data_IF_013695927664
#
_entry.id   IF_013695927664
#
_cell.length_a   1.000
_cell.length_b   1.000
_cell.length_c   1.000
_cell.angle_alpha   90.00
_cell.angle_beta   90.00
_cell.angle_gamma   90.00
#
_symmetry.space_group_name_H-M   'P 1'
#
loop_
_entity.id
_entity.type
_entity.pdbx_description
1 polymer ?
#
# COMPACT_ATOMS: atom_id res chain seq x y z
N UNK A 1 22.37 -4.17 -13.20
CA UNK A 1 23.23 -3.96 -12.09
C UNK A 1 24.09 -4.35 -12.48
N UNK A 2 25.63 -4.16 -12.38
CA UNK A 2 26.74 -4.52 -12.15
C UNK A 2 27.61 -5.04 -10.92
N UNK A 3 28.39 -5.88 -10.86
CA UNK A 3 29.11 -5.91 -9.54
C UNK A 3 30.00 -4.76 -9.02
N UNK A 4 30.44 -3.96 -10.06
CA UNK A 4 30.93 -2.66 -10.16
C UNK A 4 30.27 -1.47 -9.49
N UNK A 5 28.90 -2.05 -9.67
CA UNK A 5 28.13 -0.41 -9.17
C UNK A 5 28.06 -1.44 -7.67
N UNK A 6 27.84 -2.48 -7.17
CA UNK A 6 27.27 -2.82 -5.91
C UNK A 6 28.40 -2.45 -5.01
N UNK A 7 29.96 -2.40 -5.68
CA UNK A 7 30.89 -2.26 -4.72
C UNK A 7 31.14 -0.76 -4.19
N UNK A 8 31.35 0.12 -5.61
CA UNK A 8 30.96 1.55 -5.44
C UNK A 8 30.07 1.92 -4.44
N UNK A 9 29.22 1.46 -4.67
CA UNK A 9 27.40 2.05 -3.75
C UNK A 9 28.40 1.66 -2.34
N UNK A 10 28.81 0.40 -1.80
CA UNK A 10 29.28 -0.27 -0.83
C UNK A 10 30.39 0.76 -0.26
N UNK A 11 31.28 1.49 -0.76
CA UNK A 11 32.65 2.33 -0.52
C UNK A 11 32.00 3.11 -0.31
N UNK A 12 31.31 3.87 -1.11
CA UNK A 12 30.75 5.04 -0.68
C UNK A 12 29.64 5.29 0.39
N UNK A 13 28.68 4.48 0.61
CA UNK A 13 28.20 4.48 2.10
C UNK A 13 28.96 4.04 2.75
N UNK A 14 30.05 3.46 2.98
CA UNK A 14 31.13 2.99 4.34
C UNK A 14 31.93 4.36 4.26
N UNK A 15 32.50 4.90 3.48
CA UNK A 15 33.39 5.96 3.14
C UNK A 15 32.14 7.18 4.30
N UNK A 16 31.31 7.60 3.95
CA UNK A 16 30.21 8.32 4.29
C UNK A 16 30.04 8.10 5.53
N UNK A 17 29.69 6.69 5.98
CA UNK A 17 29.32 6.64 7.67
C UNK A 17 30.49 7.31 8.50
N UNK A 18 31.99 6.35 7.87
CA UNK A 18 33.26 6.98 8.81
C UNK A 18 33.36 7.89 9.00
N UNK A 19 33.19 9.16 7.88
CA UNK A 19 33.62 10.57 7.82
C UNK A 19 32.24 10.99 8.78
N UNK A 20 31.04 10.51 8.76
CA UNK A 20 29.87 10.85 10.25
C UNK A 20 30.28 10.51 11.65
N UNK A 21 30.75 9.24 11.65
CA UNK A 21 31.01 9.05 12.93
C UNK A 21 32.69 9.94 13.52
N UNK A 22 33.36 9.92 12.37
CA UNK A 22 34.71 10.73 13.12
C UNK A 22 33.99 12.47 13.43
N UNK A 23 33.33 12.69 12.85
CA UNK A 23 32.63 14.12 13.40
C UNK A 23 31.89 13.80 14.63
N UNK A 24 30.97 13.33 14.90
CA UNK A 24 30.38 13.00 15.86
C UNK A 24 31.21 12.62 17.15
N UNK A 25 31.67 12.02 16.86
CA UNK A 25 33.25 11.58 17.83
C UNK A 25 34.19 12.75 18.31
N UNK A 26 34.08 13.51 17.26
CA UNK A 26 34.94 14.97 17.41
C UNK A 26 33.85 15.94 18.44
N UNK A 27 32.77 15.95 17.93
CA UNK A 27 31.65 17.18 18.74
C UNK A 27 31.67 16.45 20.14
N UNK A 28 31.12 15.27 20.71
CA UNK A 28 31.36 14.63 21.48
C UNK A 28 32.56 14.56 22.42
N UNK A 29 33.90 15.13 22.19
CA UNK A 29 34.88 14.82 22.76
C UNK A 29 35.36 16.44 22.69
N UNK A 30 34.75 17.04 22.28
CA UNK A 30 35.35 18.90 22.15
C UNK A 30 34.22 19.41 23.21
N UNK A 31 32.42 18.37 23.36
CA UNK A 31 31.66 18.89 24.53
C UNK A 31 32.56 18.90 25.09
N UNK A 32 32.98 17.53 26.14
CA UNK A 32 33.41 16.63 27.09
C UNK A 32 34.46 17.41 27.49
N UNK A 33 35.25 17.87 26.83
CA UNK A 33 36.52 18.59 27.15
C UNK A 33 36.22 20.19 27.82
N UNK A 34 35.00 20.50 27.19
CA UNK A 34 34.45 21.91 27.20
C UNK A 34 33.81 22.23 28.54
N UNK A 35 32.80 20.96 29.24
CA UNK A 35 32.13 20.83 30.14
C UNK A 35 33.23 20.51 31.51
N UNK A 36 34.62 19.72 31.19
CA UNK A 36 35.75 19.69 32.21
C UNK A 36 36.35 21.38 32.73
N UNK A 37 36.59 21.74 31.36
CA UNK A 37 37.58 23.07 31.57
C UNK A 37 36.45 24.15 32.26
N UNK A 38 34.95 24.09 31.83
CA UNK A 38 34.16 24.99 32.47
C UNK A 38 34.25 24.80 33.96
N UNK A 39 33.91 23.62 34.15
CA UNK A 39 34.02 23.01 35.43
C UNK A 39 35.18 23.83 36.59
N UNK A 40 36.60 23.01 35.79
CA UNK A 40 37.50 23.60 36.12
C UNK A 40 37.91 25.02 36.50
N UNK A 41 37.39 25.80 35.44
CA UNK A 41 37.63 27.59 35.52
C UNK A 41 36.56 28.27 36.98
N UNK A 42 35.46 27.39 36.59
CA UNK A 42 34.61 27.99 38.24
C UNK A 42 35.06 27.14 39.38
N UNK A 43 35.85 26.31 39.87
CA UNK A 43 35.99 25.90 41.12
C UNK A 43 37.46 26.76 41.05
N UNK A 44 38.36 26.71 40.61
CA UNK A 44 39.21 27.88 40.50
C UNK A 44 38.87 29.44 40.83
N UNK A 45 38.35 29.50 40.05
CA UNK A 45 37.55 31.10 40.36
C UNK A 45 37.40 31.36 41.61
N UNK A 46 36.44 30.50 42.29
CA UNK A 46 36.44 30.29 43.46
C UNK A 46 37.38 30.29 44.63
N UNK A 47 38.25 30.20 44.41
CA UNK A 47 39.75 30.17 45.30
C UNK A 47 39.80 31.30 45.90
N UNK A 48 40.43 31.48 47.21
CA UNK A 48 41.23 32.56 47.86
C UNK A 48 41.70 33.32 46.72
N UNK A 49 41.65 34.65 46.83
CA UNK A 49 42.43 35.96 45.93
C UNK A 49 43.96 35.73 46.20
N UNK A 50 43.91 35.46 47.40
CA UNK A 50 45.50 35.34 48.52
C UNK A 50 45.98 34.35 48.19
N UNK A 51 45.44 33.44 47.62
CA UNK A 51 46.32 32.02 46.91
C UNK A 51 46.85 32.27 45.81
N UNK A 52 46.31 32.82 44.51
CA UNK A 52 46.97 33.34 43.32
C UNK A 52 47.94 34.41 43.85
N UNK A 53 47.79 35.46 44.63
CA UNK A 53 48.85 36.44 44.74
C UNK A 53 49.98 35.46 45.38
N UNK A 54 50.14 34.74 46.25
CA UNK A 54 50.88 34.19 47.10
C UNK A 54 51.38 33.35 45.72
N UNK A 55 51.44 32.62 44.99
CA UNK A 55 51.67 32.21 43.96
C UNK A 55 52.53 32.95 42.64
N UNK A 56 52.02 34.56 42.55
CA UNK A 56 52.32 35.52 42.12
C UNK A 56 53.58 35.88 42.49
N UNK A 57 53.72 36.20 44.14
CA UNK A 57 54.56 36.99 44.49
C UNK A 57 55.71 35.76 44.72
N UNK A 58 55.42 34.41 45.37
CA UNK A 58 56.55 33.25 45.02
C UNK A 58 57.44 32.98 43.87
N UNK A 59 56.62 32.83 42.56
CA UNK A 59 56.67 32.88 41.03
C UNK A 59 58.00 34.05 40.98
N UNK A 60 57.69 35.24 41.21
CA UNK A 60 58.62 36.46 41.04
C UNK A 60 59.60 36.40 42.41
N UNK A 61 59.79 36.15 43.13
CA UNK A 61 60.69 35.88 44.22
C UNK A 61 61.54 34.73 43.77
N UNK A 62 61.07 33.72 42.83
CA UNK A 62 62.10 32.61 42.47
C UNK A 62 62.54 32.94 41.57
N UNK A 63 61.98 33.96 40.66
CA UNK A 63 62.78 34.56 39.31
C UNK A 63 64.51 34.52 39.63
N UNK A 64 65.44 34.49 39.06
CA UNK A 64 66.84 34.64 38.93
C UNK A 64 67.08 36.25 39.37
N UNK A 65 66.45 37.39 38.61
CA UNK A 65 66.98 38.02 38.64
C UNK A 65 66.74 39.46 39.64
N UNK A 66 65.62 38.55 40.56
CA UNK A 66 64.69 39.27 41.77
C UNK A 66 65.39 39.66 42.67
N UNK A 67 65.33 41.10 42.81
CA UNK A 67 66.07 41.55 44.32
C UNK A 67 65.65 41.21 45.67
N UNK A 68 66.61 41.28 46.25
CA UNK A 68 66.70 40.80 47.44
C UNK A 68 65.23 41.30 48.85
N UNK A 69 65.00 42.54 47.95
CA UNK A 69 64.06 42.94 49.18
C UNK A 69 62.94 43.47 48.38
N UNK A 70 61.61 42.91 48.35
CA UNK A 70 60.44 43.55 47.69
C UNK A 70 59.52 44.26 48.20
N UNK A 71 58.40 44.84 47.05
CA UNK A 71 57.42 45.59 47.47
C UNK A 71 56.65 44.63 47.40
N UNK A 72 55.34 44.45 48.49
CA UNK A 72 54.13 43.63 48.37
C UNK A 72 53.33 44.06 49.08
N UNK A 73 51.98 43.61 48.86
CA UNK A 73 51.02 44.44 49.11
C UNK A 73 50.33 44.20 50.64
N UNK A 74 50.07 45.02 50.98
CA UNK A 74 50.11 44.95 53.03
C UNK A 74 48.92 44.46 53.60
N UNK A 75 47.65 44.60 52.79
CA UNK A 75 46.53 43.95 52.84
C UNK A 75 46.87 41.87 52.39
N UNK A 76 47.33 41.85 51.23
CA UNK A 76 47.91 40.45 51.62
C UNK A 76 49.06 40.04 52.74
N UNK A 77 50.10 40.94 52.74
CA UNK A 77 51.01 40.66 53.47
C UNK A 77 50.47 40.39 55.08
N UNK A 78 49.59 41.06 55.83
CA UNK A 78 48.83 40.89 56.81
C UNK A 78 47.90 39.42 56.93
N UNK A 79 47.52 39.47 55.62
CA UNK A 79 46.77 37.81 55.53
C UNK A 79 48.00 36.34 55.66
N UNK A 80 48.80 36.59 55.17
CA UNK A 80 49.85 35.92 54.78
C UNK A 80 50.56 35.55 56.07
N UNK A 81 50.75 36.25 56.68
CA UNK A 81 52.28 36.16 57.34
C UNK A 81 52.06 36.55 59.26
N UNK A 82 50.53 37.05 58.98
CA UNK A 82 49.93 37.54 60.30
C UNK A 82 50.34 39.06 60.52
N UNK A 83 51.33 39.78 60.03
CA UNK A 83 51.69 41.25 60.40
C UNK A 83 51.24 42.40 59.89
N UNK A 84 50.59 43.33 60.28
CA UNK A 84 49.48 44.22 59.78
C UNK A 84 50.31 45.38 59.80
N UNK A 85 50.82 46.40 58.83
CA UNK A 85 51.27 47.38 58.55
C UNK A 85 50.38 48.33 57.87
N UNK A 86 50.23 49.60 58.11
CA UNK A 86 49.16 50.60 58.14
C UNK A 86 49.43 51.36 56.49
N UNK A 87 50.85 51.16 56.03
CA UNK A 87 51.35 51.73 54.79
C UNK A 87 50.60 50.30 53.54
N UNK A 88 50.07 50.90 52.90
CA UNK A 88 49.96 50.23 51.55
C UNK A 88 50.72 48.99 50.57
N UNK A 89 52.31 49.46 50.89
CA UNK A 89 53.10 48.27 50.92
C UNK A 89 54.53 48.07 51.54
N UNK A 90 54.68 46.62 51.46
CA UNK A 90 55.64 46.70 52.93
C UNK A 90 56.91 45.70 52.06
N UNK A 91 57.80 46.35 52.90
CA UNK A 91 59.25 45.70 51.74
C UNK A 91 59.74 44.27 52.57
N UNK A 92 60.21 43.43 52.18
CA UNK A 92 60.02 42.30 52.75
C UNK A 92 61.11 41.25 52.24
N UNK A 93 62.02 40.57 52.68
CA UNK A 93 63.09 39.93 52.04
C UNK A 93 62.67 38.68 51.62
N UNK A 94 63.22 38.00 50.32
CA UNK A 94 63.18 37.53 49.49
C UNK A 94 62.80 35.81 49.96
N UNK A 95 63.76 35.52 51.24
CA UNK A 95 63.95 34.13 51.54
C UNK A 95 62.30 34.04 52.53
N UNK A 96 62.52 35.04 53.47
CA UNK A 96 60.81 35.25 54.16
C UNK A 96 60.07 35.01 53.50
N UNK A 97 60.18 35.93 52.55
CA UNK A 97 58.57 35.98 51.50
C UNK A 97 58.32 34.28 51.08
N UNK A 98 59.57 33.63 50.14
CA UNK A 98 59.29 32.80 49.29
C UNK A 98 59.28 31.88 50.80
N UNK A 99 59.19 31.90 51.84
CA UNK A 99 58.87 30.56 52.96
C UNK A 99 57.56 31.18 53.28
N UNK A 100 57.08 32.23 53.59
CA UNK A 100 55.84 32.28 53.90
C UNK A 100 54.62 32.10 52.90
N UNK A 101 55.09 32.30 51.15
CA UNK A 101 53.68 32.11 50.39
C UNK A 101 54.23 30.44 50.16
N UNK A 102 55.21 29.77 50.43
CA UNK A 102 55.44 28.38 50.21
C UNK A 102 54.39 27.65 50.24
N UNK A 103 53.86 27.54 51.36
CA UNK A 103 52.53 26.82 52.11
C UNK A 103 51.31 26.92 51.41
N UNK A 104 51.14 28.19 50.93
CA UNK A 104 50.06 28.86 49.91
C UNK A 104 49.93 28.03 48.99
N UNK A 105 50.78 28.20 48.33
CA UNK A 105 51.33 27.63 47.01
C UNK A 105 51.63 26.35 46.87
N UNK A 106 51.36 25.54 47.57
CA UNK A 106 51.36 23.79 47.84
C UNK A 106 50.08 23.45 47.79
N UNK A 107 49.60 24.42 48.79
CA UNK A 107 48.10 24.58 48.83
C UNK A 107 47.21 24.64 47.84
N UNK A 108 47.32 25.94 46.74
CA UNK A 108 47.13 26.16 45.72
C UNK A 108 47.53 24.57 44.76
N UNK A 109 48.18 24.54 44.51
CA UNK A 109 48.73 23.24 43.86
C UNK A 109 48.20 21.84 44.08
N UNK A 110 47.77 21.63 45.56
CA UNK A 110 47.11 20.12 45.64
C UNK A 110 45.98 20.57 45.86
N UNK A 111 45.11 21.53 45.50
CA UNK A 111 43.97 22.16 45.08
C UNK A 111 44.00 21.80 43.51
N UNK A 112 44.70 22.32 42.61
CA UNK A 112 44.43 22.39 41.58
C UNK A 112 44.28 21.35 40.89
N UNK A 113 45.13 19.86 41.36
CA UNK A 113 45.45 19.18 41.08
C UNK A 113 44.09 17.71 41.52
N UNK A 114 43.67 18.20 42.70
CA UNK A 114 42.24 17.62 43.04
C UNK A 114 41.32 18.31 42.12
N UNK A 115 41.27 19.73 41.86
CA UNK A 115 39.89 19.77 41.24
C UNK A 115 40.51 19.86 39.54
N UNK A 116 41.49 19.26 38.98
CA UNK A 116 41.57 18.22 37.67
C UNK A 116 41.07 17.11 37.59
N UNK A 117 41.18 16.30 38.81
CA UNK A 117 41.01 14.76 38.72
C UNK A 117 39.37 14.98 39.31
N UNK A 118 38.88 15.94 39.56
CA UNK A 118 37.21 16.06 39.59
C UNK A 118 36.64 16.47 38.39
N UNK A 119 37.30 17.39 37.56
CA UNK A 119 36.98 17.84 36.08
C UNK A 119 36.96 16.81 34.64
N UNK A 120 38.01 15.97 35.36
CA UNK A 120 38.37 14.39 34.42
C UNK A 120 36.96 13.64 34.54
N UNK A 121 36.72 13.53 35.82
CA UNK A 121 35.37 12.75 36.17
C UNK A 121 34.33 13.36 35.74
N UNK A 122 34.38 14.42 35.26
CA UNK A 122 32.75 15.67 34.94
C UNK A 122 33.08 15.20 33.23
N UNK A 123 34.10 15.37 32.93
CA UNK A 123 34.27 15.32 31.59
C UNK A 123 34.39 13.89 30.81
N UNK A 124 34.25 12.69 31.29
CA UNK A 124 34.12 11.23 31.28
C UNK A 124 32.58 10.96 31.21
N UNK A 125 32.00 11.71 32.18
CA UNK A 125 30.61 11.38 32.75
C UNK A 125 29.24 12.39 31.28
N UNK A 126 30.01 13.86 31.56
CA UNK A 126 29.62 13.94 29.93
C UNK A 126 29.96 12.67 28.63
N UNK A 127 31.03 12.80 28.43
CA UNK A 127 30.73 11.95 27.39
C UNK A 127 30.38 10.60 27.24
N UNK A 128 30.07 10.01 28.09
CA UNK A 128 28.92 8.76 28.44
C UNK A 128 27.77 8.98 28.10
N UNK A 129 27.23 10.59 28.89
CA UNK A 129 25.81 11.01 28.65
C UNK A 129 25.78 11.43 26.68
N UNK A 130 26.70 12.31 26.52
CA UNK A 130 26.57 12.48 25.10
C UNK A 130 26.12 11.19 24.21
N UNK A 131 26.82 9.46 24.40
CA UNK A 131 26.88 8.28 23.80
C UNK A 131 25.69 7.76 23.61
N UNK A 132 25.36 7.67 24.84
CA UNK A 132 23.99 6.99 25.43
C UNK A 132 22.72 8.33 24.50
N UNK A 133 23.15 9.72 24.69
CA UNK A 133 21.36 10.45 24.12
C UNK A 133 21.73 10.22 22.61
N UNK A 134 22.85 10.25 22.13
CA UNK A 134 22.89 9.82 20.36
C UNK A 134 22.78 8.57 20.07
N UNK A 135 22.77 7.57 21.12
CA UNK A 135 22.45 5.71 21.16
C UNK A 135 20.68 5.93 20.71
N UNK A 136 19.89 6.19 21.99
CA UNK A 136 18.89 6.72 22.53
C UNK A 136 17.86 6.94 21.04
N UNK A 137 18.46 8.43 20.90
CA UNK A 137 17.99 9.19 19.27
C UNK A 137 18.12 8.73 18.05
N UNK A 138 19.37 7.34 17.90
CA UNK A 138 19.92 6.92 16.81
C UNK A 138 18.68 5.76 16.26
N UNK A 139 18.43 5.28 18.00
CA UNK A 139 17.45 3.99 18.16
C UNK A 139 15.84 4.30 17.35
N UNK A 140 15.40 5.72 18.40
CA UNK A 140 14.37 6.54 17.99
C UNK A 140 13.36 6.77 16.47
N UNK A 141 14.95 7.06 15.82
CA UNK A 141 14.84 7.45 14.52
C UNK A 141 15.20 6.56 13.40
N UNK A 142 15.24 5.04 13.95
CA UNK A 142 15.48 4.27 13.07
C UNK A 142 14.46 3.43 12.60
N UNK A 143 12.83 3.96 12.91
CA UNK A 143 12.03 3.55 12.16
C UNK A 143 11.66 4.09 10.72
N UNK A 144 11.81 2.83 10.08
CA UNK A 144 11.87 3.06 8.75
C UNK A 144 10.16 3.89 8.19
N UNK A 145 10.33 4.69 7.47
CA UNK A 145 9.73 5.73 7.12
C UNK A 145 9.24 5.03 6.19
N UNK A 146 7.97 4.79 5.85
CA UNK A 146 7.29 4.42 4.37
C UNK A 146 7.09 5.32 3.63
N UNK A 147 8.18 6.05 2.52
CA UNK A 147 8.26 6.86 1.67
C UNK A 147 7.01 6.77 0.70
N UNK A 148 6.83 5.61 -0.07
CA UNK A 148 5.60 5.39 -1.34
C UNK A 148 5.18 4.33 -1.21
N UNK A 149 4.01 4.29 -1.98
CA UNK A 149 3.05 2.80 -2.39
C UNK A 149 2.27 2.47 -1.61
N UNK A 150 1.83 0.98 -2.19
CA UNK A 150 0.69 0.65 -1.05
C UNK A 150 1.59 -0.18 0.60
N UNK A 151 0.32 0.81 1.39
CA UNK A 151 0.88 0.03 2.95
C UNK A 151 -0.20 -0.90 3.29
N UNK A 152 1.00 -2.64 3.91
CA UNK A 152 0.06 -3.12 4.46
C UNK A 152 -0.08 -2.78 5.77
N UNK A 153 -1.06 -3.10 5.75
CA UNK A 153 -1.75 -3.13 7.36
C UNK A 153 -2.70 -4.35 8.02
N UNK A 154 -2.74 -4.43 9.53
CA UNK A 154 -3.27 -5.54 9.84
C UNK A 154 -5.02 -5.51 9.83
N UNK A 155 -5.54 -6.29 9.67
CA UNK A 155 -7.21 -5.74 9.25
C UNK A 155 -7.91 -5.40 9.98
N UNK A 156 -8.25 -5.48 11.21
CA UNK A 156 -8.44 -4.58 12.50
C UNK A 156 -8.39 -3.01 12.10
N UNK A 157 -6.88 -2.53 11.98
CA UNK A 157 -6.41 -1.29 11.89
C UNK A 157 -7.09 -0.36 10.42
N UNK A 158 -7.38 -1.12 9.35
CA UNK A 158 -8.38 -0.96 8.48
C UNK A 158 -9.89 -0.97 8.66
N UNK A 159 -9.84 -1.82 9.46
CA UNK A 159 -11.10 -1.69 9.95
C UNK A 159 -11.92 -0.41 10.85
N UNK A 160 -10.88 -0.29 11.88
CA UNK A 160 -11.25 1.42 12.38
C UNK A 160 -10.81 2.39 11.68
N UNK A 161 -9.90 2.46 10.31
CA UNK A 161 -9.81 3.23 9.39
C UNK A 161 -11.19 3.57 8.26
N UNK A 162 -11.64 2.49 8.16
CA UNK A 162 -12.57 2.44 7.84
C UNK A 162 -13.94 3.25 8.32
N UNK A 163 -14.00 2.53 9.22
CA UNK A 163 -15.33 2.99 10.51
C UNK A 163 -15.24 4.77 10.80
N UNK A 164 -13.99 5.04 11.19
CA UNK A 164 -13.29 5.99 11.62
C UNK A 164 -13.79 7.03 10.27
N UNK A 165 -13.79 6.80 9.28
CA UNK A 165 -13.63 7.45 8.30
C UNK A 165 -15.05 7.47 7.58
N UNK A 166 -15.93 6.44 8.26
CA UNK A 166 -17.31 6.35 7.52
C UNK A 166 -17.66 5.82 6.40
N UNK A 167 -16.39 5.15 5.77
CA UNK A 167 -16.52 4.60 4.86
C UNK A 167 -16.58 3.03 4.54
N UNK A 168 -16.99 2.33 5.73
CA UNK A 168 -17.24 0.96 6.27
C UNK A 168 -18.33 0.66 5.08
N UNK A 169 -18.20 0.07 4.09
CA UNK A 169 -19.71 -1.22 3.65
C UNK A 169 -19.85 -2.55 4.52
N UNK A 170 -21.31 -2.57 4.81
CA UNK A 170 -21.84 -3.20 4.55
C UNK A 170 -21.49 -5.11 4.61
N UNK A 171 -21.13 -5.09 3.16
CA UNK A 171 -20.73 -6.35 2.51
C UNK A 171 -18.72 -6.64 3.15
N UNK A 172 -19.08 -7.58 3.36
CA UNK A 172 -17.00 -7.71 3.65
C UNK A 172 -16.28 -8.98 3.05
N UNK A 173 -15.15 -8.79 3.68
CA UNK A 173 -14.47 -10.28 2.84
C UNK A 173 -13.89 -10.85 4.17
N UNK A 174 -14.10 -12.10 3.79
CA UNK A 174 -13.72 -12.87 5.23
C UNK A 174 -14.23 -12.39 6.79
N UNK A 175 -14.49 -13.07 8.05
CA UNK A 175 -14.85 -12.39 9.06
C UNK A 175 -15.04 -10.84 9.42
N UNK A 176 -13.54 -10.07 8.95
CA UNK A 176 -13.55 -8.87 9.74
C UNK A 176 -13.45 -7.75 8.78
N UNK A 177 -12.77 -8.06 7.19
CA UNK A 177 -12.73 -6.94 6.58
C UNK A 177 -14.36 -5.93 5.57
N UNK A 178 -14.24 -5.24 5.96
CA UNK A 178 -15.21 -4.55 5.13
C UNK A 178 -14.78 -4.00 3.76
N UNK A 179 -16.07 -4.11 2.68
CA UNK A 179 -15.26 -3.21 1.58
C UNK A 179 -15.42 -1.79 1.63
N UNK A 180 -14.91 -0.96 0.48
CA UNK A 180 -15.08 0.40 0.89
C UNK A 180 -16.64 0.17 0.53
N UNK A 181 -17.66 1.51 1.26
CA UNK A 181 -18.67 1.81 0.59
C UNK A 181 -19.34 2.08 -0.68
N UNK A 182 -19.83 1.47 -1.59
CA UNK A 182 -20.40 1.96 -2.78
C UNK A 182 -18.94 1.33 -3.77
N UNK A 183 -18.31 0.62 -3.43
CA UNK A 183 -17.15 -0.40 -4.22
C UNK A 183 -17.73 -1.20 -5.04
N UNK A 184 -18.64 -1.70 -4.27
CA UNK A 184 -19.59 -3.04 -4.49
C UNK A 184 -19.66 -2.62 -6.32
N UNK A 185 -20.05 -1.66 -7.15
CA UNK A 185 -20.39 -1.51 -8.30
C UNK A 185 -19.28 -0.94 -9.44
N UNK A 186 -17.99 -1.34 -8.75
CA UNK A 186 -16.75 -1.37 -9.28
C UNK A 186 -15.90 -2.48 -10.11
N UNK A 187 -16.86 -3.45 -9.17
CA UNK A 187 -16.31 -5.18 -9.49
C UNK A 187 -15.43 -5.42 -8.46
N UNK A 188 -15.53 -6.74 -8.60
CA UNK A 188 -14.47 -7.66 -7.46
C UNK A 188 -13.78 -8.99 -8.13
N UNK A 189 -12.04 -8.53 -8.30
CA UNK A 189 -11.23 -9.69 -8.84
C UNK A 189 -10.81 -10.33 -7.70
N UNK A 190 -11.32 -11.41 -8.07
CA UNK A 190 -10.92 -12.89 -6.56
C UNK A 190 -9.84 -13.85 -7.58
N UNK A 191 -8.66 -13.69 -7.31
CA UNK A 191 -7.39 -14.66 -7.96
C UNK A 191 -7.10 -15.56 -6.88
N UNK A 192 -6.58 -16.44 -6.81
CA UNK A 192 -5.60 -17.63 -6.20
C UNK A 192 -5.51 -19.05 -7.28
N UNK A 193 -4.77 -19.79 -7.09
CA UNK A 193 -4.49 -20.95 -7.38
C UNK A 193 -5.88 -22.21 -7.03
N UNK A 194 -5.78 -23.18 -7.76
CA UNK A 194 -6.82 -24.54 -7.09
C UNK A 194 -6.89 -24.41 -5.96
N UNK A 195 -7.85 -24.81 -5.36
CA UNK A 195 -7.91 -25.00 -3.87
C UNK A 195 -7.67 -24.02 -2.73
N UNK A 196 -7.45 -22.43 -3.13
CA UNK A 196 -6.96 -21.23 -1.99
C UNK A 196 -8.05 -20.79 -1.69
N UNK A 197 -9.38 -21.40 -1.33
CA UNK A 197 -10.90 -20.90 -1.12
C UNK A 197 -11.14 -19.95 -1.80
N UNK A 198 -11.34 -19.55 -3.46
CA UNK A 198 -11.87 -18.71 -4.10
C UNK A 198 -13.64 -18.79 -3.93
N UNK A 199 -13.85 -19.97 -4.05
CA UNK A 199 -15.43 -20.45 -3.97
C UNK A 199 -15.80 -20.45 -2.42
N UNK A 200 -15.25 -20.64 -1.64
CA UNK A 200 -15.66 -20.31 -0.12
C UNK A 200 -15.48 -18.73 0.02
N UNK A 201 -14.93 -18.04 -0.66
CA UNK A 201 -15.25 -16.23 -0.30
C UNK A 201 -16.25 -16.22 -1.33
N UNK A 202 -16.60 -16.11 -2.35
CA UNK A 202 -17.53 -16.11 -3.19
C UNK A 202 -19.02 -16.64 -1.84
N UNK A 203 -18.76 -18.07 -1.29
CA UNK A 203 -20.38 -18.35 -0.34
C UNK A 203 -20.20 -17.06 0.64
N UNK A 204 -19.16 -16.76 1.00
CA UNK A 204 -20.05 -15.57 2.12
C UNK A 204 -19.88 -14.41 1.77
N UNK A 205 -19.70 -14.02 0.26
CA UNK A 205 -20.09 -13.02 -0.50
C UNK A 205 -22.19 -13.16 -0.93
N UNK A 206 -21.97 -14.68 -1.13
CA UNK A 206 -23.45 -14.48 -1.65
C UNK A 206 -24.36 -14.46 -0.85
N UNK A 207 -23.91 -15.27 0.80
CA UNK A 207 -24.68 -14.96 1.73
C UNK A 207 -24.71 -13.59 1.90
N UNK A 208 -24.26 -12.92 2.36
CA UNK A 208 -23.96 -11.37 2.37
C UNK A 208 -25.30 -10.68 1.27
N UNK A 209 -24.96 -10.49 0.59
CA UNK A 209 -26.00 -10.30 -0.34
C UNK A 209 -27.35 -10.78 -0.53
N UNK A 210 -27.62 -12.30 -0.57
CA UNK A 210 -28.71 -12.33 -0.26
C UNK A 210 -29.92 -11.61 1.42
N UNK A 211 -28.68 -11.63 2.23
CA UNK A 211 -29.37 -11.11 3.65
C UNK A 211 -29.81 -9.89 3.46
N UNK A 212 -29.11 -8.81 2.53
CA UNK A 212 -29.10 -7.23 2.31
C UNK A 212 -30.13 -7.68 0.84
N UNK A 213 -31.15 -8.86 0.75
CA UNK A 213 -31.83 -8.81 -0.19
C UNK A 213 -31.94 -8.05 -1.74
N UNK A 214 -30.65 -8.55 -1.78
CA UNK A 214 -30.14 -8.00 -3.54
C UNK A 214 -30.09 -9.26 -4.15
N UNK A 215 -30.97 -8.69 -5.55
CA UNK A 215 -30.86 -9.78 -7.03
C UNK A 215 -29.68 -10.23 -6.89
N UNK A 216 -29.32 -11.29 -7.74
CA UNK A 216 -28.10 -11.82 -8.25
C UNK A 216 -28.50 -12.67 -9.49
N UNK A 217 -27.19 -13.28 -10.41
CA UNK A 217 -27.04 -13.79 -11.45
C UNK A 217 -26.12 -14.45 -11.24
N UNK A 218 -26.43 -15.95 -10.92
CA UNK A 218 -25.26 -16.92 -10.62
C UNK A 218 -25.10 -17.36 -11.64
N UNK A 219 -23.45 -17.74 -12.23
CA UNK A 219 -22.87 -18.63 -13.23
C UNK A 219 -22.44 -19.53 -12.62
N UNK A 220 -23.13 -21.14 -12.23
CA UNK A 220 -22.76 -21.77 -11.74
C UNK A 220 -22.06 -23.20 -12.40
N UNK A 221 -21.37 -23.49 -12.85
CA UNK A 221 -20.89 -24.53 -14.17
C UNK A 221 -20.67 -25.96 -12.77
N UNK A 222 -20.49 -26.06 -11.67
CA UNK A 222 -20.28 -27.34 -10.95
C UNK A 222 -21.89 -27.51 -10.26
N UNK A 223 -22.71 -26.48 -9.93
CA UNK A 223 -24.23 -26.78 -9.34
C UNK A 223 -23.62 -26.91 -7.43
N UNK A 224 -22.65 -26.78 -7.79
CA UNK A 224 -22.53 -26.08 -5.77
C UNK A 224 -22.84 -25.37 -4.89
N UNK A 225 -23.19 -24.11 -6.04
CA UNK A 225 -24.19 -22.93 -5.83
C UNK A 225 -25.49 -23.33 -5.48
N UNK A 226 -25.61 -23.79 -6.82
CA UNK A 226 -27.35 -24.48 -6.90
C UNK A 226 -27.82 -25.23 -5.64
N UNK A 227 -26.97 -26.15 -5.09
CA UNK A 227 -26.85 -26.96 -4.04
C UNK A 227 -27.53 -26.79 -2.63
N UNK A 228 -26.62 -24.96 -2.40
CA UNK A 228 -26.67 -24.73 -1.53
C UNK A 228 -27.20 -23.25 -1.17
N UNK A 229 -27.37 -22.49 -2.05
CA UNK A 229 -28.30 -21.18 -2.23
C UNK A 229 -29.52 -21.37 -3.10
N UNK A 230 -29.85 -22.48 -4.13
CA UNK A 230 -31.09 -22.12 -4.46
C UNK A 230 -32.20 -22.32 -4.23
N UNK A 231 -33.30 -21.51 -3.86
CA UNK A 231 -34.42 -21.91 -3.49
C UNK A 231 -35.66 -21.92 -4.81
N UNK A 232 -36.06 -23.72 -4.71
CA UNK A 232 -36.65 -23.56 -5.81
C UNK A 232 -38.35 -23.08 -5.78
N UNK A 233 -38.97 -22.26 -4.87
CA UNK A 233 -40.91 -21.81 -4.86
C UNK A 233 -40.38 -20.17 -5.11
N UNK A 234 -38.86 -19.54 -5.19
CA UNK A 234 -38.58 -18.15 -5.34
C UNK A 234 -37.47 -17.50 -6.53
N UNK A 235 -36.42 -18.98 -6.56
CA UNK A 235 -35.36 -18.22 -7.40
C UNK A 235 -35.15 -19.16 -8.95
N UNK A 236 -34.63 -18.57 -9.35
CA UNK A 236 -34.48 -19.11 -11.05
C UNK A 236 -33.64 -19.85 -11.33
N UNK A 237 -33.66 -20.91 -12.05
CA UNK A 237 -33.23 -21.84 -12.31
C UNK A 237 -32.92 -21.94 -14.38
N UNK A 238 -31.69 -21.70 -14.73
CA UNK A 238 -31.55 -21.65 -16.25
C UNK A 238 -30.31 -22.41 -16.64
N UNK A 239 -31.09 -23.72 -16.52
CA UNK A 239 -30.43 -25.09 -16.97
C UNK A 239 -31.13 -25.99 -18.19
N UNK A 240 -31.03 -26.01 -19.29
CA UNK A 240 -31.51 -26.60 -21.00
C UNK A 240 -31.59 -28.03 -20.22
N UNK A 241 -30.72 -28.39 -19.22
CA UNK A 241 -31.15 -30.52 -19.03
C UNK A 241 -31.82 -30.58 -17.53
N UNK A 242 -32.18 -29.80 -16.79
CA UNK A 242 -32.79 -29.58 -15.48
C UNK A 242 -34.22 -29.79 -15.62
N UNK A 243 -34.93 -30.53 -15.29
CA UNK A 243 -36.36 -30.59 -14.95
C UNK A 243 -37.03 -29.37 -14.75
N UNK A 244 -36.16 -28.62 -13.65
CA UNK A 244 -36.74 -27.22 -12.85
C UNK A 244 -36.47 -26.37 -13.96
N UNK A 245 -35.74 -26.62 -14.68
CA UNK A 245 -35.04 -24.86 -15.73
C UNK A 245 -36.84 -24.05 -16.14
N UNK A 246 -36.32 -22.61 -16.10
CA UNK A 246 -37.17 -21.42 -16.73
C UNK A 246 -36.66 -22.21 -17.99
N UNK A 247 -38.34 -21.79 -18.76
CA UNK A 247 -38.09 -21.84 -20.64
C UNK A 247 -37.64 -20.37 -21.06
N UNK A 248 -36.58 -20.35 -21.63
CA UNK A 248 -36.23 -19.35 -22.22
C UNK A 248 -35.97 -19.30 -23.19
N UNK A 249 -36.11 -18.26 -24.26
CA UNK A 249 -36.40 -17.88 -25.71
C UNK A 249 -35.21 -16.59 -26.36
N UNK A 250 -34.01 -16.80 -26.95
CA UNK A 250 -33.00 -16.22 -27.34
C UNK A 250 -33.54 -14.17 -27.84
N UNK A 251 -34.57 -14.56 -28.59
CA UNK A 251 -35.28 -13.52 -28.77
C UNK A 251 -36.27 -13.18 -28.01
N UNK A 252 -37.61 -12.84 -26.86
CA UNK A 252 -37.58 -12.81 -25.96
C UNK A 252 -36.52 -11.55 -25.14
N UNK A 253 -36.12 -11.47 -25.02
CA UNK A 253 -34.74 -10.50 -24.77
C UNK A 253 -34.87 -9.30 -25.75
N UNK A 254 -35.23 -9.44 -27.19
CA UNK A 254 -35.24 -8.18 -28.44
C UNK A 254 -36.81 -7.83 -27.81
N UNK A 255 -36.64 -6.06 -27.98
CA UNK A 255 -37.82 -5.34 -28.00
C UNK A 255 -37.55 -4.66 -29.39
N UNK A 256 -36.44 -4.28 -29.26
CA UNK A 256 -36.31 -2.84 -30.77
C UNK A 256 -35.35 -4.11 -31.90
N UNK A 257 -35.36 -3.08 -33.04
CA UNK A 257 -34.62 -4.26 -33.92
C UNK A 257 -32.64 -4.42 -33.80
N UNK A 258 -32.35 -3.10 -32.81
CA UNK A 258 -30.44 -3.33 -32.46
C UNK A 258 -30.77 -4.21 -31.60
N UNK A 259 -31.63 -4.93 -30.44
CA UNK A 259 -31.16 -5.81 -29.73
C UNK A 259 -31.29 -7.07 -30.38
N UNK A 260 -32.01 -7.51 -31.56
CA UNK A 260 -31.71 -8.83 -32.16
C UNK A 260 -29.95 -9.09 -32.79
N UNK A 261 -29.47 -7.53 -33.38
CA UNK A 261 -28.11 -6.97 -33.64
C UNK A 261 -26.89 -7.53 -32.46
N UNK A 262 -27.45 -6.79 -31.29
CA UNK A 262 -26.54 -7.38 -30.29
C UNK A 262 -26.62 -9.03 -29.91
N UNK A 263 -27.67 -9.65 -30.24
CA UNK A 263 -28.07 -10.87 -29.77
C UNK A 263 -27.23 -11.79 -30.70
N UNK A 264 -27.34 -11.77 -32.09
CA UNK A 264 -26.82 -12.05 -33.06
C UNK A 264 -24.33 -11.97 -32.64
N UNK A 265 -24.39 -10.45 -32.17
CA UNK A 265 -23.14 -10.53 -31.93
C UNK A 265 -22.59 -11.41 -30.33
N UNK A 266 -23.87 -11.53 -29.75
CA UNK A 266 -22.88 -12.32 -28.59
C UNK A 266 -22.93 -13.70 -28.43
N UNK A 267 -23.92 -14.18 -29.76
CA UNK A 267 -23.78 -15.52 -30.47
C UNK A 267 -22.35 -15.94 -31.26
N UNK A 268 -22.06 -15.15 -31.89
CA UNK A 268 -21.10 -15.44 -32.70
C UNK A 268 -19.83 -14.02 -32.33
N UNK A 269 -19.38 -14.34 -31.22
CA UNK A 269 -18.45 -12.91 -31.07
C UNK A 269 -17.22 -13.08 -32.27
N UNK A 270 -16.66 -11.40 -32.49
CA UNK A 270 -15.51 -11.41 -33.55
C UNK A 270 -14.04 -11.78 -32.84
N UNK A 271 -13.72 -12.35 -34.15
CA UNK A 271 -12.58 -12.98 -33.64
C UNK A 271 -11.08 -12.05 -33.41
N UNK A 272 -10.22 -11.78 -32.62
CA UNK A 272 -9.23 -11.12 -32.74
C UNK A 272 -8.45 -11.02 -33.90
N UNK A 273 -8.34 -11.87 -34.59
CA UNK A 273 -7.61 -11.99 -35.91
C UNK A 273 -8.60 -11.67 -36.99
N UNK A 274 -8.28 -10.35 -37.14
CA UNK A 274 -9.02 -9.73 -38.28
C UNK A 274 -8.93 -10.65 -39.98
N UNK A 275 -7.79 -11.17 -39.93
CA UNK A 275 -7.82 -12.23 -40.90
C UNK A 275 -9.08 -12.75 -41.70
N UNK A 276 -10.20 -13.33 -40.56
CA UNK A 276 -10.98 -13.99 -41.38
C UNK A 276 -12.29 -13.74 -40.68
N UNK A 277 -12.54 -12.15 -40.49
CA UNK A 277 -14.20 -11.66 -40.08
C UNK A 277 -14.89 -12.03 -41.47
N UNK A 278 -15.38 -12.24 -42.50
CA UNK A 278 -16.36 -12.49 -43.65
C UNK A 278 -17.06 -13.76 -43.06
N UNK A 279 -16.74 -14.82 -42.41
CA UNK A 279 -17.68 -16.10 -42.36
C UNK A 279 -18.66 -15.81 -41.30
N UNK A 280 -18.25 -15.24 -39.85
CA UNK A 280 -18.84 -14.77 -38.90
C UNK A 280 -19.34 -13.25 -39.39
N UNK A 281 -19.09 -12.29 -39.71
CA UNK A 281 -20.02 -11.43 -40.25
C UNK A 281 -21.28 -11.66 -41.49
N UNK A 282 -20.80 -12.75 -42.06
CA UNK A 282 -21.96 -13.32 -43.26
C UNK A 282 -22.82 -13.95 -42.17
N UNK A 283 -22.55 -15.10 -41.85
CA UNK A 283 -23.33 -15.57 -40.44
C UNK A 283 -24.23 -15.20 -39.84
N UNK A 284 -23.84 -13.90 -38.96
CA UNK A 284 -24.44 -13.01 -38.39
C UNK A 284 -25.55 -12.12 -39.01
N UNK A 285 -25.31 -11.88 -40.64
CA UNK A 285 -26.36 -11.24 -41.82
C UNK A 285 -27.20 -12.44 -41.77
N UNK A 286 -27.35 -13.59 -41.69
CA UNK A 286 -28.25 -14.42 -42.17
C UNK A 286 -28.66 -14.77 -40.99
N UNK A 287 -28.22 -14.89 -39.79
CA UNK A 287 -29.28 -15.35 -38.63
C UNK A 287 -30.06 -14.03 -38.15
N UNK A 288 -29.32 -12.49 -38.65
CA UNK A 288 -30.23 -11.51 -38.06
C UNK A 288 -31.29 -11.74 -38.95
N UNK A 289 -31.37 -11.58 -40.19
CA UNK A 289 -32.58 -11.31 -41.44
C UNK A 289 -33.48 -12.41 -41.07
N UNK A 290 -33.16 -14.18 -40.66
CA UNK A 290 -33.84 -14.80 -39.98
C UNK A 290 -34.73 -14.79 -39.69
N UNK A 291 -33.86 -14.42 -37.66
CA UNK A 291 -34.75 -14.02 -36.45
C UNK A 291 -35.57 -12.85 -36.75
N UNK A 292 -35.18 -11.68 -37.27
CA UNK A 292 -36.50 -10.50 -37.57
C UNK A 292 -37.71 -11.20 -38.50
N UNK A 293 -37.50 -12.08 -39.23
CA UNK A 293 -38.19 -12.68 -40.41
C UNK A 293 -39.24 -13.26 -39.43
N UNK A 294 -38.74 -14.82 -38.94
CA UNK A 294 -39.85 -15.67 -37.99
C UNK A 294 -40.38 -14.73 -36.52
N UNK A 295 -39.45 -13.53 -36.08
CA UNK A 295 -40.43 -12.85 -35.34
C UNK A 295 -41.70 -12.38 -35.85
N UNK A 296 -41.48 -11.56 -36.83
CA UNK A 296 -43.15 -11.07 -37.46
C UNK A 296 -44.02 -12.61 -37.67
N UNK A 297 -43.62 -13.60 -37.81
CA UNK A 297 -44.30 -14.36 -38.03
C UNK A 297 -44.72 -14.85 -36.42
N UNK A 298 -44.63 -14.48 -35.33
CA UNK A 298 -44.79 -14.95 -34.11
C UNK A 298 -44.45 -16.50 -34.02
N UNK A 299 -43.54 -16.68 -34.78
CA UNK A 299 -42.98 -18.48 -34.17
C UNK A 299 -42.55 -19.00 -33.27
N UNK A 300 -43.12 -19.64 -32.31
CA UNK A 300 -42.58 -19.74 -31.11
C UNK A 300 -41.51 -21.34 -31.07
N UNK A 301 -41.89 -21.84 -31.98
CA UNK A 301 -41.06 -23.28 -32.24
C UNK A 301 -39.76 -23.12 -32.14
N UNK A 302 -38.78 -23.14 -31.41
CA UNK A 302 -37.56 -23.00 -31.43
C UNK A 302 -36.63 -24.28 -32.71
N UNK A 303 -37.57 -25.08 -32.15
CA UNK A 303 -36.50 -26.57 -32.86
C UNK A 303 -37.27 -26.31 -34.33
N UNK A 304 -38.48 -25.80 -34.76
CA UNK A 304 -38.41 -25.36 -36.50
C UNK A 304 -37.18 -24.49 -36.83
N UNK A 305 -37.55 -23.11 -35.88
CA UNK A 305 -36.26 -21.89 -36.52
C UNK A 305 -34.97 -22.72 -36.28
N UNK A 306 -34.60 -23.67 -35.49
CA UNK A 306 -33.35 -24.08 -35.88
C UNK A 306 -33.32 -24.97 -37.04
N UNK A 307 -33.83 -26.04 -37.48
CA UNK A 307 -34.35 -26.71 -38.20
C UNK A 307 -34.73 -26.19 -39.94
N UNK A 308 -35.00 -24.63 -39.70
CA UNK A 308 -35.13 -24.06 -40.82
C UNK A 308 -33.47 -23.51 -41.40
N UNK A 309 -33.47 -22.89 -40.48
CA UNK A 309 -32.00 -22.15 -40.47
C UNK A 309 -30.80 -23.79 -41.13
N UNK A 310 -30.88 -24.64 -40.12
CA UNK A 310 -29.57 -25.95 -40.45
C UNK A 310 -29.85 -26.50 -41.86
N UNK A 311 -31.10 -27.07 -41.60
CA UNK A 311 -31.93 -28.13 -42.67
C UNK A 311 -32.75 -27.56 -43.90
N UNK A 312 -32.97 -26.41 -44.24
CA UNK A 312 -33.66 -26.48 -45.75
C UNK A 312 -32.53 -26.30 -46.41
N UNK A 313 -33.14 -26.29 -47.88
CA UNK A 313 -32.38 -26.18 -48.82
C UNK A 313 -32.02 -24.95 -49.45
N UNK A 314 -30.72 -25.06 -50.10
CA UNK A 314 -30.09 -23.23 -50.19
C UNK A 314 -30.94 -22.40 -50.90
N UNK A 315 -31.51 -22.91 -51.82
CA UNK A 315 -33.18 -22.50 -52.50
C UNK A 315 -33.87 -22.33 -51.87
N UNK A 316 -34.06 -22.71 -50.79
CA UNK A 316 -35.47 -22.89 -49.91
C UNK A 316 -35.09 -20.70 -48.90
N UNK A 317 -34.12 -21.09 -48.34
CA UNK A 317 -33.42 -20.20 -47.36
C UNK A 317 -32.88 -18.79 -48.32
N UNK A 318 -32.69 -19.07 -49.57
CA UNK A 318 -32.87 -17.67 -50.74
C UNK A 318 -34.20 -17.04 -51.19
N UNK A 319 -34.55 -17.96 -51.06
CA UNK A 319 -36.57 -17.28 -51.45
C UNK A 319 -36.95 -16.98 -49.69
N UNK A 320 -36.56 -17.22 -49.08
CA UNK A 320 -37.08 -17.02 -47.69
C UNK A 320 -36.41 -15.80 -47.69
N UNK A 321 -34.92 -15.22 -47.63
CA UNK A 321 -34.47 -13.85 -47.65
C UNK A 321 -34.12 -13.09 -48.64
N UNK A 322 -34.52 -13.63 -50.08
CA UNK A 322 -34.62 -12.76 -51.23
C UNK A 322 -34.83 -11.27 -51.14
N UNK A 323 -35.68 -10.35 -49.90
CA UNK A 323 -36.15 -9.24 -49.73
C UNK A 323 -34.94 -8.62 -48.61
N UNK A 324 -34.11 -9.35 -47.99
CA UNK A 324 -32.89 -9.10 -47.15
C UNK A 324 -31.73 -9.18 -47.75
N UNK A 325 -30.87 -7.70 -46.91
CA UNK A 325 -29.68 -7.82 -47.42
C UNK A 325 -28.33 -8.88 -47.09
N UNK A 326 -29.53 -9.90 -46.64
CA UNK A 326 -28.77 -11.20 -46.46
C UNK A 326 -28.70 -12.53 -47.93
N UNK A 327 -29.24 -11.43 -48.50
CA UNK A 327 -29.79 -12.71 -50.10
C UNK A 327 -28.21 -12.80 -50.60
N UNK A 328 -27.32 -11.99 -50.45
CA UNK A 328 -26.06 -11.85 -51.10
C UNK A 328 -24.94 -13.30 -50.65
N UNK A 329 -25.37 -13.63 -49.18
CA UNK A 329 -24.65 -15.04 -48.37
C UNK A 329 -25.14 -16.41 -48.43
N UNK A 330 -26.76 -16.44 -49.09
CA UNK A 330 -27.47 -17.59 -48.93
C UNK A 330 -27.54 -17.41 -51.17
N UNK A 331 -26.94 -16.90 -51.97
CA UNK A 331 -27.15 -17.13 -53.45
C UNK A 331 -26.67 -18.42 -53.76
N UNK A 332 -27.72 -19.37 -54.62
CA UNK A 332 -27.53 -20.60 -55.05
C UNK A 332 -26.09 -20.95 -55.59
N UNK A 333 -26.14 -19.75 -56.45
CA UNK A 333 -24.85 -19.88 -57.38
C UNK A 333 -23.65 -19.64 -57.00
N UNK A 334 -23.38 -19.33 -55.52
CA UNK A 334 -22.11 -19.19 -54.67
C UNK A 334 -22.38 -20.26 -53.34
N UNK A 335 -22.65 -21.72 -54.00
CA UNK A 335 -22.98 -22.46 -52.91
C UNK A 335 -22.25 -23.24 -52.18
N UNK A 336 -20.57 -23.26 -52.57
CA UNK A 336 -19.47 -23.84 -51.54
C UNK A 336 -19.00 -22.52 -50.47
N UNK A 337 -19.61 -21.15 -50.61
CA UNK A 337 -19.37 -20.39 -49.46
C UNK A 337 -20.23 -20.10 -48.81
N UNK A 338 -21.66 -20.36 -49.44
CA UNK A 338 -23.05 -20.71 -48.43
C UNK A 338 -22.88 -21.85 -47.90
N UNK A 339 -22.82 -22.79 -48.13
CA UNK A 339 -22.02 -23.82 -47.09
C UNK A 339 -21.02 -23.84 -46.06
N UNK A 340 -19.81 -23.11 -46.06
CA UNK A 340 -18.80 -22.79 -45.38
C UNK A 340 -19.84 -21.43 -44.22
N UNK A 341 -20.51 -20.79 -44.39
CA UNK A 341 -21.21 -19.75 -43.81
C UNK A 341 -22.65 -21.03 -42.70
N UNK A 342 -22.98 -21.34 -43.56
CA UNK A 342 -24.22 -23.00 -42.51
C UNK A 342 -23.42 -23.29 -41.68
N UNK A 343 -21.94 -23.64 -41.91
CA UNK A 343 -21.07 -24.75 -41.17
C UNK A 343 -20.79 -23.79 -40.33
N UNK A 344 -20.16 -22.23 -39.92
CA UNK A 344 -19.99 -21.28 -38.86
C UNK A 344 -21.70 -21.21 -38.22
N UNK A 345 -22.69 -20.81 -38.73
CA UNK A 345 -24.21 -21.08 -38.01
C UNK A 345 -24.26 -22.55 -37.27
N UNK A 346 -24.39 -23.08 -37.62
CA UNK A 346 -24.72 -25.15 -37.42
C UNK A 346 -23.86 -24.60 -35.65
N UNK A 347 -22.39 -24.65 -35.95
CA UNK A 347 -21.47 -24.23 -34.71
C UNK A 347 -22.20 -23.81 -33.54
N UNK A 348 -22.79 -22.35 -33.72
CA UNK A 348 -23.17 -21.35 -32.68
C UNK A 348 -24.82 -21.95 -32.49
N UNK A 349 -25.44 -22.27 -33.21
CA UNK A 349 -27.35 -22.56 -33.25
C UNK A 349 -27.43 -23.61 -32.82
N UNK A 350 -26.30 -25.21 -32.94
CA UNK A 350 -26.81 -26.41 -32.32
C UNK A 350 -27.41 -26.25 -30.78
N UNK A 351 -27.01 -25.70 -29.88
CA UNK A 351 -27.45 -25.03 -28.55
C UNK A 351 -28.45 -24.82 -28.48
N UNK A 352 -29.46 -24.35 -29.59
CA UNK A 352 -31.07 -23.80 -29.11
C UNK A 352 -31.92 -25.35 -29.30
N UNK A 353 -31.09 -26.16 -29.80
CA UNK A 353 -31.75 -27.66 -29.67
C UNK A 353 -32.69 -28.18 -28.34
N UNK A 354 -31.76 -27.86 -27.12
CA UNK A 354 -31.50 -28.16 -26.13
C UNK A 354 -32.72 -27.40 -25.27
N UNK A 355 -32.62 -26.21 -25.97
CA UNK A 355 -34.13 -25.51 -25.41
C UNK A 355 -35.77 -26.00 -25.48
N UNK A 356 -36.33 -25.92 -24.39
CA UNK A 356 -38.12 -26.55 -24.65
C UNK A 356 -38.92 -25.47 -25.13
N UNK A 357 -39.29 -25.68 -25.93
CA UNK A 357 -40.54 -25.20 -26.93
C UNK A 357 -41.31 -23.90 -25.48
N UNK A 358 -42.12 -22.79 -25.59
CA UNK A 358 -43.17 -22.47 -24.88
C UNK A 358 -43.79 -20.87 -25.36
N UNK A 359 -44.76 -20.82 -25.32
CA UNK A 359 -45.31 -19.70 -25.54
C UNK A 359 -45.42 -18.16 -24.87
N UNK A 360 -44.98 -18.60 -23.69
CA UNK A 360 -44.32 -17.56 -22.38
C UNK A 360 -42.77 -18.03 -22.63
N UNK A 361 -41.95 -17.42 -22.61
CA UNK A 361 -40.73 -17.71 -22.80
C UNK A 361 -40.20 -16.79 -21.47
N UNK A 362 -39.75 -16.60 -20.48
CA UNK A 362 -39.52 -16.16 -19.45
C UNK A 362 -38.29 -15.32 -20.29
N UNK A 363 -38.20 -13.72 -19.52
CA UNK A 363 -37.00 -12.89 -20.43
C UNK A 363 -36.41 -12.39 -19.14
N UNK A 364 -35.29 -12.07 -19.14
CA UNK A 364 -34.29 -11.95 -17.88
C UNK A 364 -34.12 -10.28 -18.31
N UNK A 365 -34.31 -9.78 -19.29
CA UNK A 365 -34.45 -8.40 -19.29
C UNK A 365 -35.56 -7.70 -18.39
N UNK A 366 -37.03 -8.32 -18.72
CA UNK A 366 -38.36 -7.93 -18.15
C UNK A 366 -37.65 -8.59 -16.40
N UNK A 367 -37.22 -9.36 -15.91
CA UNK A 367 -36.93 -9.51 -14.60
C UNK A 367 -36.54 -8.26 -14.03
N UNK A 368 -35.19 -8.60 -14.71
CA UNK A 368 -34.07 -7.25 -14.23
C UNK A 368 -34.75 -5.92 -14.12
N UNK A 369 -35.60 -5.38 -14.78
CA UNK A 369 -36.14 -4.35 -14.91
C UNK A 369 -37.53 -4.30 -14.03
N UNK A 370 -38.15 -5.27 -13.71
CA UNK A 370 -38.75 -5.53 -13.19
C UNK A 370 -39.09 -4.43 -11.92
N UNK A 371 -40.05 -3.78 -11.29
CA UNK A 371 -40.05 -2.70 -10.26
C UNK A 371 -40.27 -3.26 -9.12
N UNK A 372 -40.70 -4.89 -9.28
CA UNK A 372 -40.95 -5.57 -7.85
C UNK A 372 -39.45 -5.63 -6.91
N UNK A 373 -39.79 -5.56 -5.52
CA UNK A 373 -38.71 -5.44 -4.53
C UNK A 373 -38.79 -6.61 -4.20
N UNK A 374 -37.63 -7.74 -5.14
CA UNK A 374 -37.51 -8.93 -4.95
C UNK A 374 -36.08 -9.58 -4.57
N UNK A 375 -35.72 -10.30 -3.76
CA UNK A 375 -34.70 -11.11 -3.06
C UNK A 375 -34.26 -12.50 -4.01
N UNK A 376 -35.22 -12.18 -5.43
CA UNK A 376 -34.85 -13.62 -6.62
C UNK A 376 -33.81 -13.65 -6.73
N UNK A 377 -32.92 -14.71 -6.96
CA UNK A 377 -31.68 -14.78 -7.66
C UNK A 377 -31.88 -15.45 -8.91
N UNK A 378 -31.20 -15.27 -10.04
CA UNK A 378 -31.15 -16.39 -11.06
C UNK A 378 -29.50 -17.13 -11.03
N UNK A 379 -30.07 -18.35 -11.56
CA UNK A 379 -28.88 -19.49 -11.02
C UNK A 379 -28.74 -19.87 -12.84
#
# INVERSE_FOLDING_TARGET
MTFLDNVTRGGQTWAHRMRMLKQVIRIMILGSIGAGLLFFGLKMSKQPKENFQAAYYHLRATLPLAPDKMKVDSKFWCVVSEQCYRNGKVTVNKKKLIKTCQERVDLLLMRGIITLKESGYISTGAFVFFLLFFAVRGFLTRKKKHLQGVRFEKPWKVYLKLACLAKKSDIKLGTILPLIKGSETKHILICGATGTGKTNALRQLMKQIRCRGDRAIIVDTTGDFIAKFFREEKDILFNPYDARTERWHPWCECSKDYDYEHLVNSLIPKNDNHYDDFFPEASRAVILASLMKYTKESETDIAKRERNLLRKSINEIYEELKQTDARIYVDPKGEKTTVSIRATIANCIRHFSVLRNTSSPFSIRDWVLSKQDTDQWLF
#
